data_IF_112485609393
#
_entry.id   IF_112485609393
#
_cell.length_a   1.000
_cell.length_b   1.000
_cell.length_c   1.000
_cell.angle_alpha   90.00
_cell.angle_beta   90.00
_cell.angle_gamma   90.00
#
_symmetry.space_group_name_H-M   'P 1'
#
loop_
_entity.id
_entity.type
_entity.pdbx_description
1 polymer ?
#
# COMPACT_ATOMS: atom_id res chain seq x y z
N UNK A 1 -4.64 -12.19 -1.81
CA UNK A 1 -4.61 -11.49 -3.60
C UNK A 1 -3.22 -11.94 -4.15
N UNK A 2 -2.51 -12.68 -4.56
CA UNK A 2 -1.34 -12.70 -5.07
C UNK A 2 -0.24 -11.58 -5.03
N UNK A 3 -0.49 -10.40 -4.82
CA UNK A 3 0.64 -9.22 -4.48
C UNK A 3 1.74 -9.27 -3.84
N UNK A 4 2.81 -8.75 -4.40
CA UNK A 4 3.98 -8.91 -3.82
C UNK A 4 4.78 -8.05 -3.58
N UNK A 5 5.71 -7.54 -2.96
CA UNK A 5 6.40 -6.50 -2.26
C UNK A 5 8.25 -7.26 -2.97
N UNK A 6 8.50 -6.51 -3.05
CA UNK A 6 10.03 -6.48 -3.59
C UNK A 6 11.11 -6.49 -2.35
N UNK A 7 11.55 -7.99 -2.32
CA UNK A 7 12.23 -7.67 -1.29
C UNK A 7 14.06 -7.45 -0.89
N UNK A 8 14.35 -7.06 -2.45
CA UNK A 8 15.71 -6.47 -2.30
C UNK A 8 15.19 -4.79 -1.83
N UNK A 9 14.35 -4.38 -1.63
CA UNK A 9 14.53 -2.73 -1.20
C UNK A 9 13.91 -2.22 -0.21
N UNK A 10 14.64 -1.44 0.65
CA UNK A 10 14.76 -1.09 2.06
C UNK A 10 13.13 -0.77 2.40
N UNK A 11 12.43 -0.56 1.51
CA UNK A 11 10.96 -0.14 1.70
C UNK A 11 10.09 -0.84 1.06
N UNK A 12 9.30 -1.71 2.27
CA UNK A 12 8.41 -2.51 1.80
C UNK A 12 6.70 -2.18 2.03
N UNK A 13 5.89 -2.69 1.21
CA UNK A 13 4.86 -2.62 1.63
C UNK A 13 3.90 -3.53 3.02
N UNK A 14 3.58 -3.34 3.66
CA UNK A 14 2.52 -3.46 4.61
C UNK A 14 1.42 -3.46 5.13
N UNK A 15 0.80 -4.60 5.64
CA UNK A 15 -0.66 -4.37 5.92
C UNK A 15 -1.17 -3.36 7.21
N UNK A 16 -1.99 -2.92 7.07
CA UNK A 16 -2.73 -1.98 8.70
C UNK A 16 -3.87 -1.96 8.94
N UNK A 17 -4.17 -2.35 9.81
CA UNK A 17 -5.32 -2.27 10.27
C UNK A 17 -6.07 -0.94 11.12
N UNK A 18 -6.59 -0.26 10.50
CA UNK A 18 -7.02 1.04 11.65
C UNK A 18 -5.73 2.20 11.20
N UNK A 19 -5.88 2.93 11.91
CA UNK A 19 -4.48 3.52 11.68
C UNK A 19 -2.86 3.40 11.58
N UNK A 20 -2.36 4.14 10.77
CA UNK A 20 -1.20 3.96 10.52
C UNK A 20 0.14 3.94 11.49
N UNK A 21 1.15 3.71 11.94
CA UNK A 21 1.76 3.43 12.73
C UNK A 21 2.22 4.71 13.38
N UNK A 22 3.17 5.52 12.37
CA UNK A 22 3.54 7.40 12.40
C UNK A 22 2.19 8.02 13.09
N UNK A 23 2.74 8.88 13.50
CA UNK A 23 1.93 10.10 13.82
C UNK A 23 1.46 10.98 12.37
N UNK A 24 0.22 11.81 12.49
CA UNK A 24 0.05 12.60 11.66
C UNK A 24 0.46 11.74 9.82
N UNK A 25 0.32 10.73 9.96
CA UNK A 25 -0.24 10.06 8.99
C UNK A 25 -1.40 9.47 8.53
N UNK A 26 -1.88 8.74 7.50
CA UNK A 26 -3.26 8.14 7.42
C UNK A 26 -2.71 6.83 6.83
N UNK A 27 -4.24 6.16 6.22
CA UNK A 27 -5.53 6.70 6.34
C UNK A 27 -5.88 6.17 8.17
N UNK A 28 -7.07 6.41 8.84
CA UNK A 28 -7.14 6.21 10.00
C UNK A 28 -7.84 4.50 9.77
N UNK A 29 -9.21 4.60 9.08
CA UNK A 29 -9.62 3.38 8.62
C UNK A 29 -9.36 3.16 7.16
N UNK A 30 -9.44 1.77 6.86
CA UNK A 30 -9.32 1.07 5.09
C UNK A 30 -10.84 1.89 4.27
N UNK A 31 -10.92 2.28 2.95
CA UNK A 31 -12.01 2.81 2.71
C UNK A 31 -12.63 1.49 2.47
N UNK A 32 -12.62 0.05 2.37
CA UNK A 32 -13.91 -1.36 1.77
C UNK A 32 -14.60 -0.89 3.06
N UNK A 33 -13.99 -1.35 4.19
CA UNK A 33 -15.03 -1.17 5.79
C UNK A 33 -15.17 0.32 6.33
N UNK A 34 -14.69 0.73 6.35
CA UNK A 34 -14.72 2.32 7.15
C UNK A 34 -14.90 1.96 8.43
N UNK A 35 -14.02 1.00 8.89
CA UNK A 35 -13.60 0.09 10.21
C UNK A 35 -12.56 -0.27 9.98
N UNK A 36 -12.18 -0.54 11.43
CA UNK A 36 -11.00 -0.87 12.24
C UNK A 36 -10.59 -2.56 12.15
N UNK A 37 -11.84 -3.05 11.75
CA UNK A 37 -11.76 -4.40 10.73
C UNK A 37 -11.21 -4.69 9.18
N UNK A 38 -11.63 -3.61 8.72
CA UNK A 38 -10.70 -3.87 7.38
C UNK A 38 -9.40 -3.15 7.27
N UNK A 39 -8.72 -3.81 6.18
CA UNK A 39 -7.07 -3.49 5.75
C UNK A 39 -6.60 -2.74 4.46
N UNK A 40 -5.38 -2.13 4.10
CA UNK A 40 -5.24 -1.42 3.34
C UNK A 40 -3.71 -2.15 3.57
N UNK A 41 -2.95 -1.90 2.02
CA UNK A 41 -1.73 -1.98 1.78
C UNK A 41 -1.14 -0.70 2.06
N UNK A 42 -0.22 -0.52 3.03
CA UNK A 42 1.06 0.89 2.96
C UNK A 42 2.19 0.55 2.94
N UNK A 43 3.09 1.81 2.92
CA UNK A 43 4.57 1.65 3.35
C UNK A 43 4.15 3.08 4.07
N UNK A 44 5.56 2.70 5.42
CA UNK A 44 5.94 3.26 6.59
C UNK A 44 6.96 4.45 5.97
N UNK A 45 6.43 5.35 5.72
CA UNK A 45 7.78 6.25 4.76
C UNK A 45 8.48 7.44 5.87
N UNK A 46 8.20 7.40 7.23
CA UNK A 46 8.55 8.72 7.53
C UNK A 46 10.03 8.20 8.59
N UNK A 47 10.65 7.45 8.17
CA UNK A 47 12.09 6.94 8.92
C UNK A 47 12.95 6.15 7.22
N UNK A 48 12.83 6.99 6.48
CA UNK A 48 13.56 6.37 5.12
C UNK A 48 13.54 7.85 4.47
N UNK A 49 14.84 7.37 3.90
CA UNK A 49 15.61 8.28 2.96
C UNK A 49 15.06 9.38 1.25
N UNK A 50 14.90 9.77 1.51
CA UNK A 50 14.05 11.11 0.34
C UNK A 50 14.68 10.26 -1.35
N UNK A 51 13.92 10.20 -2.17
CA UNK A 51 14.19 9.26 -3.24
C UNK A 51 13.86 7.35 -3.12
N UNK A 52 13.69 6.85 -1.45
CA UNK A 52 13.80 5.68 -1.83
C UNK A 52 12.02 4.84 -2.39
N UNK A 53 12.34 3.70 -2.82
CA UNK A 53 11.54 3.08 -3.79
C UNK A 53 10.90 1.94 -2.72
N UNK A 54 9.79 1.18 -3.02
CA UNK A 54 8.89 0.40 -2.86
C UNK A 54 8.22 -0.41 -3.89
N UNK A 55 8.24 -1.62 -4.25
CA UNK A 55 7.40 -2.05 -5.68
C UNK A 55 6.11 -3.28 -4.84
N UNK A 56 5.23 -3.15 -5.25
CA UNK A 56 4.43 -3.82 -5.20
C UNK A 56 3.73 -4.36 -6.86
N UNK A 57 3.77 -6.15 -6.92
CA UNK A 57 3.68 -6.66 -8.74
C UNK A 57 2.72 -7.40 -8.05
N UNK A 58 1.50 -7.50 -8.73
CA UNK A 58 0.24 -8.74 -9.19
C UNK A 58 1.37 -9.76 -9.60
N UNK A 59 0.83 -10.58 -10.00
CA UNK A 59 0.75 -11.95 -11.06
C UNK A 59 0.39 -11.59 -12.42
N UNK A 60 0.99 -12.15 -13.74
CA UNK A 60 1.34 -11.91 -14.94
C UNK A 60 -0.41 -11.81 -15.10
N UNK A 61 -0.74 -11.09 -16.34
CA UNK A 61 -1.48 -10.50 -16.61
C UNK A 61 -1.93 -10.81 -18.41
N UNK A 62 -2.72 -11.54 -18.50
CA UNK A 62 -2.39 -11.76 -20.29
C UNK A 62 -2.60 -10.56 -21.09
N UNK A 63 -1.49 -10.35 -22.14
CA UNK A 63 -2.35 -8.72 -22.96
C UNK A 63 -3.40 -9.05 -23.52
N UNK A 64 -3.74 -10.65 -24.39
CA UNK A 64 -4.90 -10.58 -24.88
C UNK A 64 -5.87 -10.50 -24.47
N UNK A 65 -6.30 -10.14 -23.40
CA UNK A 65 -7.41 -9.99 -22.65
C UNK A 65 -7.59 -7.61 -22.17
N UNK A 66 -8.90 -7.37 -22.40
CA UNK A 66 -9.12 -5.95 -21.94
C UNK A 66 -9.14 -6.42 -20.38
N UNK A 67 -7.94 -5.75 -19.56
CA UNK A 67 -8.52 -5.41 -18.44
C UNK A 67 -7.99 -3.79 -17.70
N UNK A 68 -8.99 -3.29 -16.98
CA UNK A 68 -9.15 -2.19 -16.09
C UNK A 68 -8.70 -2.43 -14.78
N UNK A 69 -7.80 -1.43 -14.41
CA UNK A 69 -6.80 -1.58 -13.00
C UNK A 69 -7.50 -0.48 -12.12
N UNK A 70 -8.23 -0.72 -11.33
CA UNK A 70 -9.46 0.52 -10.26
C UNK A 70 -8.36 0.29 -8.77
N UNK A 71 -8.15 1.45 -8.43
CA UNK A 71 -7.70 1.08 -6.86
C UNK A 71 -8.07 2.52 -6.29
N UNK A 72 -8.38 2.42 -4.60
CA UNK A 72 -8.19 3.45 -4.09
C UNK A 72 -6.83 3.83 -3.51
N UNK A 73 -6.27 5.22 -3.36
CA UNK A 73 -5.29 5.74 -2.59
C UNK A 73 -5.69 6.65 -1.80
N UNK A 74 -4.63 7.23 -0.44
CA UNK A 74 -4.46 7.59 0.27
C UNK A 74 -3.18 8.24 0.35
N UNK A 75 -2.70 9.47 0.50
CA UNK A 75 -1.73 10.18 0.68
C UNK A 75 -2.01 11.29 2.04
N UNK A 76 -1.02 11.06 3.09
CA UNK A 76 -0.76 11.71 4.07
C UNK A 76 0.26 11.78 5.13
N UNK A 77 0.76 12.64 5.23
CA UNK A 77 2.35 12.67 6.10
C UNK A 77 3.28 13.21 5.32
N UNK A 78 4.70 13.62 5.68
CA UNK A 78 5.61 14.67 4.97
C UNK A 78 6.83 13.85 4.90
#
# INVERSE_FOLDING_TARGET
CGLRHDNTTRMRWDLATGRTPSGDTGPSLDHTTHSNKGSFVYIEASRVALGSKAWLSSDWMDPGSAVCIQFWYHMYGE
#
